data_IF_898574845935
#
_entry.id   IF_898574845935
#
_cell.length_a   1.000
_cell.length_b   1.000
_cell.length_c   1.000
_cell.angle_alpha   90.00
_cell.angle_beta   90.00
_cell.angle_gamma   90.00
#
_symmetry.space_group_name_H-M   'P 1'
#
loop_
_entity.id
_entity.type
_entity.pdbx_description
1 polymer ?
#
# COMPACT_ATOMS: atom_id res chain seq x y z
N UNK A 1 -31.81 -3.49 75.46
CA UNK A 1 -32.00 -1.65 74.93
C UNK A 1 -30.68 -1.74 74.72
N UNK A 2 -29.67 -1.04 72.98
CA UNK A 2 -29.00 -1.18 72.30
C UNK A 2 -28.79 -1.75 71.07
N UNK A 3 -29.40 -2.05 70.24
CA UNK A 3 -29.36 -1.10 68.59
C UNK A 3 -28.33 -1.74 68.24
N UNK A 4 -28.46 -2.56 67.01
CA UNK A 4 -27.84 -2.65 65.92
C UNK A 4 -27.62 -1.61 64.88
N UNK A 5 -25.96 -1.42 65.05
CA UNK A 5 -25.23 -0.77 63.93
C UNK A 5 -25.77 -0.98 62.39
N UNK A 6 -26.43 -0.52 61.93
CA UNK A 6 -26.43 -0.23 60.20
C UNK A 6 -25.50 0.08 59.24
N UNK A 7 -25.33 -0.51 58.75
CA UNK A 7 -23.75 0.17 57.84
C UNK A 7 -24.36 1.42 56.87
N UNK A 8 -23.56 3.06 57.00
CA UNK A 8 -23.56 3.53 56.44
C UNK A 8 -23.35 3.57 55.13
N UNK A 9 -24.89 3.92 54.12
CA UNK A 9 -24.33 4.27 52.30
C UNK A 9 -23.96 5.54 52.41
N UNK A 10 -22.85 5.33 52.18
CA UNK A 10 -21.60 6.56 51.35
C UNK A 10 -22.40 6.95 49.89
N UNK A 11 -23.37 7.75 50.35
CA UNK A 11 -24.18 8.34 49.05
C UNK A 11 -22.55 9.66 48.18
N UNK A 12 -22.44 9.76 46.96
CA UNK A 12 -21.50 9.97 46.36
C UNK A 12 -22.17 11.35 46.04
N UNK A 13 -22.87 12.79 46.27
CA UNK A 13 -23.35 13.72 46.24
C UNK A 13 -21.90 14.69 45.94
N UNK A 14 -22.19 14.56 44.35
CA UNK A 14 -21.42 14.78 43.43
C UNK A 14 -21.52 16.34 43.32
N UNK A 15 -21.40 17.86 43.60
CA UNK A 15 -21.71 18.68 43.89
C UNK A 15 -22.31 18.84 41.96
N UNK A 16 -23.39 19.00 42.05
CA UNK A 16 -24.33 19.80 40.66
C UNK A 16 -24.66 21.58 41.30
N UNK A 17 -23.53 22.17 40.76
CA UNK A 17 -23.71 23.70 40.45
C UNK A 17 -24.85 24.00 40.10
N UNK A 18 -26.01 24.50 41.20
CA UNK A 18 -27.13 25.27 41.09
C UNK A 18 -27.06 26.18 40.00
N UNK A 19 -27.87 25.84 38.91
CA UNK A 19 -28.08 27.13 37.47
C UNK A 19 -28.58 27.88 38.45
N UNK A 20 -28.81 29.16 37.83
CA UNK A 20 -29.94 30.50 38.23
C UNK A 20 -31.38 29.94 37.76
N UNK A 21 -32.09 30.61 38.79
CA UNK A 21 -33.63 30.28 38.07
C UNK A 21 -33.78 31.05 37.12
N UNK A 22 -33.05 31.99 36.54
CA UNK A 22 -32.56 33.32 35.72
C UNK A 22 -32.92 32.36 33.85
N UNK A 23 -31.23 31.59 34.36
CA UNK A 23 -30.94 31.07 33.52
C UNK A 23 -31.88 29.65 32.56
N UNK A 24 -32.84 28.99 33.85
CA UNK A 24 -33.40 28.32 33.62
C UNK A 24 -35.09 28.51 32.76
N UNK A 25 -35.36 29.89 33.34
CA UNK A 25 -36.69 30.64 32.60
C UNK A 25 -36.15 30.73 30.65
N UNK A 26 -34.63 31.17 30.84
CA UNK A 26 -34.45 31.46 29.49
C UNK A 26 -34.41 30.94 28.18
N UNK A 27 -34.16 29.28 28.80
CA UNK A 27 -33.44 28.14 27.93
C UNK A 27 -35.33 27.18 27.61
N UNK A 28 -35.02 27.15 26.18
CA UNK A 28 -36.01 26.32 25.77
C UNK A 28 -36.43 24.89 26.14
N UNK A 29 -37.24 23.99 26.29
CA UNK A 29 -37.40 22.78 26.84
C UNK A 29 -36.27 21.96 26.22
N UNK A 30 -35.87 22.30 24.36
CA UNK A 30 -35.07 21.38 23.99
C UNK A 30 -33.81 21.72 23.91
N UNK A 31 -33.46 22.89 24.78
CA UNK A 31 -31.87 23.33 24.76
C UNK A 31 -31.14 22.56 25.64
N UNK A 32 -30.76 21.28 25.74
CA UNK A 32 -30.32 20.22 26.62
C UNK A 32 -28.36 20.51 26.54
N UNK A 33 -28.57 21.06 25.83
CA UNK A 33 -26.93 21.15 25.76
C UNK A 33 -26.25 23.00 25.45
N UNK A 34 -25.73 22.98 26.25
CA UNK A 34 -24.71 24.75 25.75
C UNK A 34 -24.68 25.10 24.17
N UNK A 35 -25.08 25.57 23.56
CA UNK A 35 -23.99 26.47 22.27
C UNK A 35 -23.48 27.43 22.52
N UNK A 36 -22.01 27.18 22.12
CA UNK A 36 -21.28 28.14 22.19
C UNK A 36 -21.18 28.70 20.45
N UNK A 37 -21.34 30.41 20.31
CA UNK A 37 -21.24 30.72 19.00
C UNK A 37 -20.00 30.13 17.94
N UNK A 38 -20.34 29.45 16.95
CA UNK A 38 -18.77 29.43 15.90
C UNK A 38 -18.97 31.46 15.66
N UNK A 39 -17.71 31.57 16.38
CA UNK A 39 -17.24 32.83 16.10
C UNK A 39 -16.11 33.26 15.25
N UNK A 40 -15.69 31.96 14.39
CA UNK A 40 -14.72 31.85 13.06
C UNK A 40 -14.86 30.58 12.14
N UNK A 41 -14.93 30.76 10.59
CA UNK A 41 -15.22 29.61 9.53
C UNK A 41 -13.13 29.10 10.25
N UNK A 42 -13.44 27.84 10.00
CA UNK A 42 -12.17 27.17 9.08
C UNK A 42 -11.50 27.08 8.28
N UNK A 43 -10.56 27.75 7.85
CA UNK A 43 -9.73 27.99 6.17
C UNK A 43 -9.28 26.66 5.96
N UNK A 44 -9.73 25.99 5.65
CA UNK A 44 -9.46 24.75 5.12
C UNK A 44 -8.04 24.71 4.11
N UNK A 45 -8.22 25.75 3.22
CA UNK A 45 -7.29 25.94 1.94
C UNK A 45 -5.88 26.61 2.54
N UNK A 46 -5.34 26.59 4.06
CA UNK A 46 -4.33 27.19 4.11
C UNK A 46 -3.67 26.08 5.05
N UNK A 47 -4.37 24.69 4.97
CA UNK A 47 -3.75 23.28 5.96
C UNK A 47 -3.23 22.22 4.91
N UNK A 48 -3.03 23.05 4.02
CA UNK A 48 -2.23 22.29 3.00
C UNK A 48 -0.72 22.42 2.69
N UNK A 49 0.30 21.50 2.62
CA UNK A 49 2.02 22.29 2.55
C UNK A 49 1.89 21.89 0.89
N UNK A 50 1.78 23.62 0.11
CA UNK A 50 1.60 23.68 -1.12
C UNK A 50 3.34 23.41 -1.45
N UNK A 51 4.50 23.59 -0.57
CA UNK A 51 5.74 23.22 -1.38
C UNK A 51 6.07 21.69 -0.91
N UNK A 52 5.33 20.82 -0.36
CA UNK A 52 5.58 19.33 -0.46
C UNK A 52 5.81 18.49 -1.49
N UNK A 53 6.56 18.33 -1.58
CA UNK A 53 6.87 17.25 -3.06
C UNK A 53 7.78 16.00 -2.82
N UNK A 54 6.93 14.79 -3.17
CA UNK A 54 7.50 13.35 -2.99
C UNK A 54 8.06 12.88 -4.18
N UNK A 55 8.80 13.76 -4.93
CA UNK A 55 8.45 13.37 -6.64
C UNK A 55 10.18 12.72 -6.93
N UNK A 56 10.93 12.64 -6.01
CA UNK A 56 12.07 12.15 -5.56
C UNK A 56 12.49 11.08 -4.77
N UNK A 57 11.55 10.64 -4.85
CA UNK A 57 11.70 8.98 -3.31
C UNK A 57 11.20 8.22 -4.59
N UNK A 58 11.64 7.24 -4.01
CA UNK A 58 11.21 5.40 -4.10
C UNK A 58 9.45 5.64 -3.86
N UNK A 59 8.45 4.69 -4.31
CA UNK A 59 7.36 4.52 -3.51
C UNK A 59 7.86 4.01 -1.90
N UNK A 60 8.86 2.90 -1.99
CA UNK A 60 9.33 2.25 -0.70
C UNK A 60 9.79 3.36 0.09
N UNK A 61 10.63 4.27 0.03
CA UNK A 61 11.10 5.14 0.57
C UNK A 61 10.03 6.25 1.11
N UNK A 62 9.47 6.34 0.30
CA UNK A 62 7.95 7.32 0.65
C UNK A 62 7.60 6.91 1.99
N UNK A 63 6.85 5.30 1.93
CA UNK A 63 6.56 4.54 2.84
C UNK A 63 7.67 3.96 4.34
N UNK A 64 8.68 4.32 3.87
CA UNK A 64 9.92 4.43 5.12
C UNK A 64 9.67 5.46 5.59
N UNK A 65 9.86 6.67 5.31
CA UNK A 65 9.90 7.92 5.70
C UNK A 65 8.53 8.18 6.39
N UNK A 66 6.94 7.88 5.98
CA UNK A 66 6.02 7.70 6.33
C UNK A 66 6.10 7.04 7.65
N UNK A 67 6.28 6.11 7.70
CA UNK A 67 6.10 5.17 9.04
C UNK A 67 7.12 5.36 10.29
N UNK A 68 8.36 6.20 9.77
CA UNK A 68 9.36 6.70 10.68
C UNK A 68 8.78 7.50 11.36
N UNK A 69 8.10 8.55 10.51
CA UNK A 69 7.20 9.83 11.62
C UNK A 69 5.90 9.10 12.74
N UNK A 70 5.42 7.66 12.27
CA UNK A 70 4.77 7.26 12.90
C UNK A 70 5.28 6.72 14.26
N UNK A 71 6.42 5.97 14.34
CA UNK A 71 6.84 5.46 14.94
C UNK A 71 7.56 6.39 16.23
N UNK A 72 7.56 7.75 16.00
CA UNK A 72 8.48 8.77 16.70
C UNK A 72 7.43 8.63 17.69
N UNK A 73 6.00 8.80 17.42
CA UNK A 73 4.85 9.07 18.30
C UNK A 73 4.47 8.18 18.87
N UNK A 74 5.14 7.07 19.27
CA UNK A 74 5.09 5.66 20.42
C UNK A 74 6.01 6.13 21.60
N UNK A 75 6.82 6.92 21.17
CA UNK A 75 8.08 7.35 22.06
C UNK A 75 7.75 8.27 23.34
N UNK A 76 6.54 8.47 22.86
CA UNK A 76 6.00 9.80 24.55
C UNK A 76 4.57 9.00 24.77
N UNK A 77 3.55 10.10 25.75
CA UNK A 77 2.75 9.06 26.76
C UNK A 77 1.37 8.82 25.78
N UNK A 78 1.74 7.32 26.08
CA UNK A 78 0.90 6.32 25.00
C UNK A 78 -0.28 5.88 25.75
N UNK A 79 -1.55 6.12 24.49
CA UNK A 79 -2.80 5.78 24.78
C UNK A 79 -3.38 4.93 23.98
N UNK A 80 -4.39 4.05 24.43
CA UNK A 80 -5.01 3.00 23.07
C UNK A 80 -5.80 3.97 22.30
N UNK A 81 -6.10 5.30 22.53
CA UNK A 81 -6.73 6.70 21.41
C UNK A 81 -5.65 6.59 20.23
N UNK A 82 -4.29 6.77 20.64
CA UNK A 82 -3.41 6.91 20.10
C UNK A 82 -2.58 5.82 19.29
N UNK A 83 -2.91 4.57 20.09
CA UNK A 83 -2.46 3.32 19.35
C UNK A 83 -3.54 3.25 18.08
N UNK A 84 -4.72 3.60 18.14
CA UNK A 84 -6.08 3.19 17.08
C UNK A 84 -5.28 4.87 16.18
N UNK A 85 -5.27 5.74 16.19
CA UNK A 85 -4.97 6.33 14.98
C UNK A 85 -3.44 6.16 14.32
N UNK A 86 -2.42 5.65 15.04
CA UNK A 86 -1.24 5.12 14.58
C UNK A 86 -1.46 3.78 13.50
N UNK A 87 -2.20 3.04 14.33
CA UNK A 87 -2.61 1.82 12.93
C UNK A 87 -3.47 2.42 11.78
N UNK A 88 -4.00 3.70 12.08
CA UNK A 88 -4.78 4.10 10.68
C UNK A 88 -3.81 4.78 9.99
N UNK A 89 -2.66 5.37 10.62
CA UNK A 89 -1.45 5.62 10.06
C UNK A 89 -0.57 5.15 8.83
N UNK A 90 -0.69 3.92 9.82
CA UNK A 90 0.36 2.91 9.20
C UNK A 90 -0.38 1.93 7.67
N UNK A 91 -1.72 1.69 8.05
CA UNK A 91 -2.39 1.73 6.74
C UNK A 91 -2.33 2.95 5.34
N UNK A 92 -2.99 3.84 5.95
CA UNK A 92 -2.59 5.27 5.13
C UNK A 92 -1.08 5.19 4.49
N UNK A 93 -0.23 5.10 5.41
CA UNK A 93 0.92 4.48 4.64
C UNK A 93 1.29 3.52 3.51
N UNK A 94 0.33 2.31 3.76
CA UNK A 94 0.55 1.32 2.88
C UNK A 94 -0.31 1.64 1.24
N UNK A 95 -1.33 2.36 1.74
CA UNK A 95 -2.27 2.77 0.63
C UNK A 95 -1.10 3.93 -0.50
N UNK A 96 -0.85 4.81 0.41
CA UNK A 96 0.07 6.07 -0.67
C UNK A 96 1.35 4.82 -1.23
N UNK A 97 2.02 4.55 -0.29
CA UNK A 97 2.68 3.11 -0.95
C UNK A 97 2.26 2.88 -2.59
N UNK A 98 0.99 2.08 -2.26
CA UNK A 98 0.68 1.36 -3.56
C UNK A 98 0.20 2.78 -4.64
N UNK A 99 -0.11 3.58 -4.48
CA UNK A 99 -0.68 4.99 -5.17
C UNK A 99 0.53 5.63 -5.77
N UNK A 100 1.75 5.56 -4.95
CA UNK A 100 2.80 6.11 -5.69
C UNK A 100 3.00 4.94 -6.74
N UNK A 101 3.84 3.92 -6.25
CA UNK A 101 4.17 2.74 -6.95
C UNK A 101 3.10 2.44 -8.73
N UNK A 102 1.76 2.96 -8.70
CA UNK A 102 1.24 2.59 -9.47
C UNK A 102 1.51 3.96 -10.53
N UNK A 103 1.25 5.39 -10.03
CA UNK A 103 1.47 6.34 -10.58
C UNK A 103 2.77 5.83 -11.28
N UNK A 104 3.81 5.94 -10.60
CA UNK A 104 5.30 5.93 -11.03
C UNK A 104 5.48 5.17 -12.46
N UNK A 105 4.82 3.99 -12.01
CA UNK A 105 4.62 2.46 -13.14
C UNK A 105 3.83 2.91 -14.26
N UNK A 106 2.60 3.26 -14.29
CA UNK A 106 1.62 4.10 -15.56
C UNK A 106 2.91 5.16 -16.59
N UNK A 107 3.64 5.97 -15.82
CA UNK A 107 5.22 6.77 -16.75
C UNK A 107 5.60 5.69 -17.29
N UNK A 108 5.98 4.92 -16.57
CA UNK A 108 7.47 4.25 -16.35
C UNK A 108 7.66 3.38 -17.98
N UNK A 109 5.81 2.29 -17.41
CA UNK A 109 6.11 0.76 -18.66
C UNK A 109 5.26 0.77 -19.61
N UNK A 110 5.88 0.73 -20.81
CA UNK A 110 4.74 0.58 -21.64
C UNK A 110 3.38 0.44 -22.31
N UNK A 111 3.88 -1.19 -21.42
CA UNK A 111 2.61 -1.81 -21.53
C UNK A 111 1.41 -1.90 -20.50
N UNK A 112 1.65 -0.57 -19.27
CA UNK A 112 1.00 -0.28 -18.06
C UNK A 112 0.13 0.75 -19.04
N UNK A 113 1.05 1.65 -19.15
CA UNK A 113 0.63 2.80 -20.10
C UNK A 113 -0.66 2.79 -21.18
N UNK A 114 -0.46 1.57 -22.07
CA UNK A 114 -1.36 0.92 -22.68
C UNK A 114 -2.47 0.30 -22.15
N UNK A 115 -2.57 -0.35 -21.11
CA UNK A 115 -3.38 -0.96 -19.93
C UNK A 115 -4.63 0.11 -19.94
N UNK A 116 -3.95 1.45 -19.51
CA UNK A 116 -4.96 2.02 -18.87
C UNK A 116 -4.99 3.27 -19.70
N UNK A 117 -4.89 3.66 -21.50
CA UNK A 117 -5.01 3.98 -21.71
C UNK A 117 -6.72 4.45 -22.54
N UNK A 118 -7.69 3.70 -21.90
CA UNK A 118 -8.59 3.82 -22.19
C UNK A 118 -9.42 3.94 -21.02
N UNK A 119 -8.68 4.53 -20.16
CA UNK A 119 -9.95 4.84 -18.60
C UNK A 119 -9.96 6.22 -18.59
N UNK A 120 -11.20 6.71 -18.46
CA UNK A 120 -11.23 7.96 -17.96
C UNK A 120 -10.92 8.43 -16.79
N UNK A 121 -10.42 10.09 -16.70
CA UNK A 121 -10.48 10.81 -15.21
C UNK A 121 -11.19 11.84 -15.58
N UNK A 122 -11.60 12.80 -14.42
CA UNK A 122 -12.39 13.55 -14.13
C UNK A 122 -12.19 15.13 -15.17
N UNK A 123 -12.86 15.62 -15.91
CA UNK A 123 -12.73 16.83 -16.72
C UNK A 123 -11.39 17.96 -15.58
N UNK A 124 -12.13 17.98 -14.09
CA UNK A 124 -11.57 18.58 -13.51
C UNK A 124 -9.82 18.47 -13.35
N UNK A 125 -9.71 16.87 -13.24
CA UNK A 125 -8.42 16.64 -13.05
C UNK A 125 -7.67 16.37 -14.72
N UNK A 126 -8.03 16.34 -15.69
CA UNK A 126 -7.45 16.69 -17.25
C UNK A 126 -6.91 18.43 -17.32
N UNK A 127 -7.55 18.90 -16.50
CA UNK A 127 -7.25 20.63 -16.55
C UNK A 127 -6.31 21.28 -15.29
N UNK A 128 -6.72 20.46 -14.56
CA UNK A 128 -5.77 20.90 -13.24
C UNK A 128 -4.42 20.55 -12.84
N UNK A 129 -4.66 18.94 -12.92
CA UNK A 129 -3.59 17.93 -13.04
C UNK A 129 -2.42 17.92 -13.65
N UNK A 130 -1.23 18.28 -12.83
CA UNK A 130 0.18 18.35 -14.14
C UNK A 130 0.44 16.58 -14.49
N UNK A 131 1.23 16.76 -15.77
CA UNK A 131 0.87 15.11 -16.14
C UNK A 131 1.72 14.42 -15.03
N UNK A 132 2.36 14.61 -14.62
CA UNK A 132 2.66 13.41 -13.47
C UNK A 132 2.20 13.25 -12.49
N UNK A 133 1.19 14.02 -12.05
CA UNK A 133 0.25 13.72 -10.72
C UNK A 133 -0.87 13.41 -11.66
N UNK A 134 -1.01 13.20 -13.00
CA UNK A 134 -2.56 12.95 -13.18
C UNK A 134 -2.90 11.86 -12.74
N UNK A 135 -1.92 10.12 -12.89
CA UNK A 135 -2.55 9.05 -12.63
C UNK A 135 -3.41 8.49 -11.31
N UNK A 136 -2.98 10.38 -10.58
CA UNK A 136 -3.60 10.14 -9.04
C UNK A 136 -5.37 10.04 -9.40
N UNK A 137 -5.70 10.46 -10.44
CA UNK A 137 -7.03 10.78 -10.82
C UNK A 137 -7.71 9.56 -10.92
N UNK A 138 -6.75 8.84 -11.36
CA UNK A 138 -7.19 7.05 -11.91
C UNK A 138 -7.26 6.88 -10.75
N UNK A 139 -7.01 7.04 -9.49
CA UNK A 139 -6.82 5.84 -8.39
C UNK A 139 -7.92 6.71 -7.38
N UNK A 140 -8.60 7.96 -7.59
CA UNK A 140 -9.55 8.13 -7.05
C UNK A 140 -10.57 7.25 -6.73
N UNK A 141 -10.87 6.53 -7.49
CA UNK A 141 -12.27 5.58 -7.17
C UNK A 141 -11.67 4.13 -6.73
N UNK A 142 -10.32 3.85 -6.80
CA UNK A 142 -9.73 2.38 -6.39
C UNK A 142 -9.56 2.72 -4.67
N UNK A 143 -10.55 1.69 -4.10
CA UNK A 143 -10.41 1.58 -2.55
C UNK A 143 -8.67 0.56 -2.76
N UNK A 144 -8.12 1.14 -1.56
CA UNK A 144 -7.03 -0.10 -1.15
C UNK A 144 -7.51 -0.46 0.47
N UNK A 145 -8.69 -0.47 1.08
CA UNK A 145 -8.81 -0.92 2.14
C UNK A 145 -8.89 -2.23 2.60
N UNK A 146 -8.45 -3.46 2.17
CA UNK A 146 -7.90 -4.53 1.72
C UNK A 146 -7.29 -5.30 1.09
N UNK A 147 -6.43 -6.19 1.23
CA UNK A 147 -5.81 -7.24 0.10
C UNK A 147 -6.57 -6.95 -0.94
N UNK A 148 -7.70 -7.48 -0.74
CA UNK A 148 -8.60 -8.23 -1.68
C UNK A 148 -8.44 -6.41 -3.01
N UNK A 149 -9.13 -5.66 -2.48
CA UNK A 149 -9.06 -4.46 -3.40
C UNK A 149 -7.68 -4.22 -3.99
N UNK A 150 -6.78 -3.75 -2.88
CA UNK A 150 -5.09 -4.38 -3.51
C UNK A 150 -5.20 -5.11 -5.03
N UNK A 151 -4.98 -6.25 -4.66
CA UNK A 151 -5.00 -7.35 -5.74
C UNK A 151 -6.00 -6.43 -7.01
N UNK A 152 -7.18 -6.36 -6.89
CA UNK A 152 -7.96 -5.97 -7.89
C UNK A 152 -7.42 -4.76 -9.06
N UNK A 153 -6.93 -4.24 -8.05
CA UNK A 153 -6.42 -2.78 -8.30
C UNK A 153 -5.08 -2.76 -9.05
N UNK A 154 -4.20 -3.70 -8.58
CA UNK A 154 -2.81 -4.17 -9.38
C UNK A 154 -3.32 -4.89 -10.58
N UNK A 155 -4.49 -6.05 -10.99
CA UNK A 155 -4.55 -6.49 -12.41
C UNK A 155 -5.25 -5.40 -12.90
N UNK A 156 -6.59 -4.68 -12.27
CA UNK A 156 -7.21 -3.91 -13.24
C UNK A 156 -5.66 -2.77 -13.91
N UNK A 157 -4.69 -2.20 -13.16
CA UNK A 157 -4.03 -0.62 -13.80
C UNK A 157 -2.15 -1.30 -14.28
N UNK A 158 -2.78 -2.80 -13.36
CA UNK A 158 -1.08 -3.10 -14.04
C UNK A 158 -0.76 -4.55 -14.65
N UNK A 159 -1.74 -4.75 -14.49
CA UNK A 159 -2.18 -6.15 -15.58
C UNK A 159 -1.59 -7.60 -14.46
N UNK A 160 -1.62 -7.55 -13.07
CA UNK A 160 -1.14 -8.77 -12.78
C UNK A 160 -2.22 -9.53 -12.53
N UNK A 161 -2.51 -10.11 -13.38
CA UNK A 161 -3.64 -10.90 -13.55
C UNK A 161 -3.61 -12.48 -13.02
N UNK A 162 -4.25 -13.06 -12.50
CA UNK A 162 -4.76 -14.36 -12.35
C UNK A 162 -4.97 -14.40 -10.33
N UNK A 163 -4.61 -15.89 -9.71
CA UNK A 163 -4.43 -16.14 -8.24
C UNK A 163 -3.76 -15.25 -7.99
N UNK A 164 -3.91 -15.09 -6.88
CA UNK A 164 -2.72 -14.24 -5.76
C UNK A 164 -1.73 -15.31 -5.63
N UNK A 165 -0.51 -15.07 -5.96
CA UNK A 165 0.65 -15.52 -5.70
C UNK A 165 1.26 -16.14 -4.39
N UNK A 166 1.91 -17.68 -4.20
CA UNK A 166 2.51 -17.73 -3.09
C UNK A 166 2.80 -17.14 -1.79
N UNK A 167 3.58 -16.34 -2.68
CA UNK A 167 4.82 -15.32 -1.26
C UNK A 167 3.82 -14.08 -0.80
N UNK A 168 2.80 -14.14 -1.26
CA UNK A 168 2.29 -12.90 -0.99
C UNK A 168 0.51 -13.31 -0.09
N UNK A 169 0.30 -14.57 0.20
CA UNK A 169 -0.90 -15.42 0.79
C UNK A 169 -0.72 -14.56 1.93
N UNK A 170 0.44 -15.42 2.62
CA UNK A 170 0.82 -15.12 3.86
C UNK A 170 0.44 -13.37 4.44
N UNK A 171 1.05 -12.56 4.09
CA UNK A 171 1.40 -11.40 4.64
C UNK A 171 0.03 -10.74 3.95
N UNK A 172 -0.51 -10.99 2.95
CA UNK A 172 -2.44 -10.66 2.81
C UNK A 172 -3.06 -11.01 3.78
N UNK A 173 -3.12 -12.18 4.30
CA UNK A 173 -3.92 -12.65 5.15
C UNK A 173 -4.07 -11.69 6.43
N UNK A 174 -2.35 -11.66 7.10
CA UNK A 174 -2.33 -10.93 8.02
C UNK A 174 -2.70 -9.51 8.03
N UNK A 175 -2.07 -8.96 6.83
CA UNK A 175 -2.51 -7.69 6.67
C UNK A 175 -4.40 -7.29 6.33
N UNK A 176 -5.21 -8.57 6.31
CA UNK A 176 -5.89 -8.01 6.02
C UNK A 176 -7.17 -7.94 7.55
N UNK A 177 -6.41 -8.82 8.55
CA UNK A 177 -6.65 -8.31 10.17
C UNK A 177 -6.21 -7.14 10.52
N UNK A 178 -5.07 -6.60 10.21
CA UNK A 178 -5.20 -5.12 10.43
C UNK A 178 -6.11 -3.66 9.49
N UNK A 179 -6.26 -4.25 7.90
CA UNK A 179 -7.22 -3.47 7.45
C UNK A 179 -8.87 -3.97 8.77
N UNK A 180 -9.27 -4.49 9.02
CA UNK A 180 -10.92 -5.13 9.77
C UNK A 180 -10.44 -4.14 11.27
N UNK A 181 -9.45 -4.00 11.56
CA UNK A 181 -9.20 -3.22 13.06
C UNK A 181 -9.46 -1.71 12.60
N UNK A 182 -8.68 -1.70 11.33
CA UNK A 182 -8.80 -0.19 10.47
C UNK A 182 -10.45 0.41 10.46
N UNK A 183 -11.24 -0.40 9.69
CA UNK A 183 -12.38 -0.63 9.73
C UNK A 183 -12.97 -0.46 11.01
N UNK A 184 -12.60 -1.28 12.56
CA UNK A 184 -13.60 -0.70 13.61
C UNK A 184 -13.15 0.59 13.84
N UNK A 185 -11.49 1.00 13.80
CA UNK A 185 -11.08 2.38 14.46
C UNK A 185 -12.10 3.55 13.72
N UNK A 186 -11.87 3.34 12.37
CA UNK A 186 -12.89 4.67 11.82
C UNK A 186 -14.19 4.65 11.40
N UNK A 187 -14.72 3.35 11.61
CA UNK A 187 -16.05 2.97 12.62
C UNK A 187 -16.23 3.00 13.61
N UNK A 188 -17.67 3.65 14.45
CA UNK A 188 -17.92 3.39 16.32
C UNK A 188 -17.20 3.49 16.71
N UNK A 189 -15.90 4.26 16.36
CA UNK A 189 -14.90 4.65 17.52
C UNK A 189 -14.19 3.17 18.24
N UNK A 190 -13.75 2.91 17.61
CA UNK A 190 -13.06 1.31 17.56
C UNK A 190 -13.74 0.48 18.38
N UNK A 191 -14.96 0.30 18.34
CA UNK A 191 -15.94 -0.57 18.67
C UNK A 191 -16.29 -2.06 17.57
N UNK A 192 -15.62 -3.55 17.92
CA UNK A 192 -15.67 -4.64 17.75
C UNK A 192 -17.23 -4.88 16.66
N UNK A 193 -18.03 -4.60 15.74
CA UNK A 193 -18.95 -5.25 15.28
C UNK A 193 -19.09 -6.36 14.62
N UNK A 194 -20.19 -7.42 14.68
CA UNK A 194 -20.41 -8.44 14.01
C UNK A 194 -19.61 -8.93 13.09
N UNK A 195 -20.04 -8.10 11.67
CA UNK A 195 -19.05 -8.09 10.43
C UNK A 195 -17.59 -8.66 10.46
N UNK A 196 -17.37 -7.62 11.09
CA UNK A 196 -16.01 -7.98 11.16
C UNK A 196 -15.34 -8.76 12.16
N UNK A 197 -16.17 -9.26 13.46
CA UNK A 197 -15.66 -10.46 14.03
C UNK A 197 -16.05 -11.53 13.01
N UNK A 198 -16.57 -11.97 12.14
CA UNK A 198 -16.56 -13.04 11.15
C UNK A 198 -15.32 -13.16 10.72
N UNK A 199 -15.26 -12.03 9.75
CA UNK A 199 -13.73 -12.16 9.01
C UNK A 199 -12.92 -12.37 10.07
N UNK A 200 -12.61 -11.80 10.78
CA UNK A 200 -11.13 -11.75 12.01
C UNK A 200 -11.55 -13.45 12.75
N UNK A 201 -12.52 -14.45 12.82
CA UNK A 201 -13.47 -15.37 13.41
C UNK A 201 -13.92 -15.14 14.86
N UNK A 202 -15.53 -15.24 14.56
CA UNK A 202 -16.31 -15.36 15.29
C UNK A 202 -16.51 -15.68 16.34
N UNK A 203 -16.06 -17.49 16.63
CA UNK A 203 -16.05 -17.86 17.79
C UNK A 203 -14.75 -17.58 18.89
N UNK A 204 -13.61 -16.76 18.45
CA UNK A 204 -12.77 -16.33 19.34
C UNK A 204 -13.19 -14.67 19.84
N UNK A 205 -14.11 -13.94 18.92
CA UNK A 205 -13.79 -12.70 18.90
C UNK A 205 -15.53 -12.39 19.76
N UNK A 206 -16.52 -13.01 19.90
CA UNK A 206 -18.15 -13.12 20.56
C UNK A 206 -18.06 -12.54 21.90
N UNK A 207 -16.97 -12.66 22.70
CA UNK A 207 -17.11 -11.66 24.32
C UNK A 207 -17.13 -10.53 23.94
N UNK A 208 -15.91 -10.00 22.77
CA UNK A 208 -15.68 -8.95 22.40
C UNK A 208 -16.20 -7.54 21.49
N UNK A 209 -17.65 -8.54 20.82
CA UNK A 209 -18.65 -8.00 20.66
C UNK A 209 -18.95 -6.73 21.16
N UNK A 210 -18.88 -5.51 20.39
CA UNK A 210 -19.13 -4.12 20.85
C UNK A 210 -18.23 -3.62 22.22
N UNK A 211 -17.19 -4.13 22.15
CA UNK A 211 -15.95 -3.63 22.79
C UNK A 211 -14.89 -2.60 22.22
N UNK A 212 -14.43 -1.82 22.50
CA UNK A 212 -13.33 -1.08 21.87
C UNK A 212 -12.17 -1.90 21.54
N UNK A 213 -11.62 -1.91 20.46
CA UNK A 213 -10.21 -2.06 20.72
C UNK A 213 -9.18 -1.44 21.84
N UNK A 214 -8.67 -2.38 21.83
CA UNK A 214 -7.46 -2.26 23.08
C UNK A 214 -5.94 -2.64 22.56
N UNK A 215 -5.42 -1.37 21.98
CA UNK A 215 -4.10 -1.68 21.30
C UNK A 215 -2.32 -1.05 22.09
N UNK A 216 -2.05 -1.61 23.18
CA UNK A 216 -0.95 -1.85 23.40
C UNK A 216 -0.01 -1.06 22.85
N UNK A 217 1.69 -0.67 23.25
CA UNK A 217 2.26 0.15 22.27
C UNK A 217 2.96 -1.02 21.67
N UNK A 218 3.31 -2.32 22.33
CA UNK A 218 3.96 -3.35 22.18
C UNK A 218 2.82 -4.11 20.50
N UNK A 219 1.87 -3.83 20.27
CA UNK A 219 0.76 -4.32 19.41
C UNK A 219 0.95 -3.60 18.31
N UNK A 220 1.14 -2.21 18.68
CA UNK A 220 1.49 -1.26 17.26
C UNK A 220 2.74 -1.72 16.64
N UNK A 221 4.10 -2.02 16.91
CA UNK A 221 4.96 -2.69 16.93
C UNK A 221 4.71 -3.84 15.78
N UNK A 222 4.09 -4.90 16.35
CA UNK A 222 2.75 -6.16 15.43
C UNK A 222 2.58 -5.44 14.51
N UNK A 223 1.73 -4.63 14.22
CA UNK A 223 0.97 -3.46 13.05
C UNK A 223 2.04 -3.51 12.57
N UNK A 224 3.04 -2.57 12.72
CA UNK A 224 3.84 -2.22 11.68
C UNK A 224 4.56 -3.36 11.18
N UNK A 225 5.01 -4.02 11.85
CA UNK A 225 5.49 -5.57 11.42
C UNK A 225 4.82 -5.93 10.25
N UNK A 226 3.53 -6.03 10.24
CA UNK A 226 2.76 -6.58 9.31
C UNK A 226 2.56 -6.12 8.24
N UNK A 227 2.10 -4.92 8.06
CA UNK A 227 2.14 -4.04 7.35
C UNK A 227 3.54 -3.52 6.46
N UNK A 228 4.54 -3.20 7.00
CA UNK A 228 5.77 -3.65 6.18
C UNK A 228 5.77 -4.80 5.80
N UNK A 229 6.03 -5.36 5.84
CA UNK A 229 6.24 -6.85 5.40
C UNK A 229 4.60 -7.17 3.98
N UNK A 230 4.04 -6.47 3.84
CA UNK A 230 2.90 -6.71 3.14
C UNK A 230 3.01 -5.85 2.18
N UNK A 231 3.97 -4.33 2.65
CA UNK A 231 4.10 -3.64 1.28
C UNK A 231 5.50 -4.10 0.55
N UNK A 232 6.55 -4.63 1.33
CA UNK A 232 7.87 -5.05 1.13
C UNK A 232 7.40 -6.65 -0.31
N UNK A 233 6.91 -7.15 0.51
CA UNK A 233 6.00 -8.36 -0.14
C UNK A 233 5.60 -8.08 -1.53
N UNK A 234 4.71 -6.71 -1.92
CA UNK A 234 4.57 -6.46 -2.86
C UNK A 234 5.27 -5.55 -3.75
N UNK A 235 6.48 -4.79 -2.97
CA UNK A 235 7.52 -4.16 -3.58
C UNK A 235 8.10 -5.25 -4.72
N UNK A 236 8.55 -6.56 -3.80
CA UNK A 236 9.25 -7.23 -4.46
C UNK A 236 8.82 -7.68 -5.91
N UNK A 237 7.80 -8.43 -5.32
CA UNK A 237 6.98 -9.45 -6.27
C UNK A 237 6.27 -8.40 -7.21
N UNK A 238 5.88 -7.50 -7.14
CA UNK A 238 5.64 -6.73 -8.58
C UNK A 238 6.76 -6.35 -9.20
N UNK A 239 7.86 -6.16 -8.82
CA UNK A 239 9.07 -5.98 -9.54
C UNK A 239 9.46 -7.17 -10.32
N UNK A 240 9.61 -8.34 -9.70
CA UNK A 240 10.01 -9.44 -10.15
C UNK A 240 8.84 -9.87 -11.53
N UNK A 241 7.44 -9.22 -11.40
CA UNK A 241 6.37 -9.87 -12.44
C UNK A 241 6.66 -8.84 -13.66
N UNK A 242 7.11 -7.61 -13.39
CA UNK A 242 7.32 -6.61 -15.01
C UNK A 242 8.31 -6.86 -15.01
N UNK A 243 9.05 -7.34 -14.95
CA UNK A 243 10.60 -7.80 -15.18
C UNK A 243 10.81 -9.13 -15.96
N UNK A 244 9.70 -10.17 -15.76
CA UNK A 244 9.10 -11.09 -16.04
C UNK A 244 8.59 -11.11 -17.64
N UNK A 245 7.69 -10.42 -16.95
CA UNK A 245 6.44 -9.84 -18.34
C UNK A 245 7.38 -8.84 -19.45
N UNK A 246 8.20 -8.11 -18.83
CA UNK A 246 9.37 -7.55 -19.94
C UNK A 246 10.31 -8.54 -20.81
N UNK A 247 10.22 -9.89 -20.25
CA UNK A 247 11.06 -10.48 -21.06
C UNK A 247 10.23 -11.28 -21.57
N UNK A 248 9.40 -11.82 -21.20
CA UNK A 248 8.29 -12.57 -22.21
C UNK A 248 7.66 -11.70 -23.50
N UNK A 249 7.71 -10.18 -23.57
CA UNK A 249 7.37 -9.39 -24.42
C UNK A 249 6.26 -9.71 -24.90
N UNK A 250 5.38 -10.24 -24.67
CA UNK A 250 3.90 -10.80 -25.24
C UNK A 250 2.82 -10.48 -24.16
N UNK A 251 1.91 -10.46 -24.66
CA UNK A 251 0.28 -9.59 -24.11
C UNK A 251 -0.27 -11.15 -24.28
N UNK A 252 -2.09 -11.19 -23.38
CA UNK A 252 -2.77 -12.10 -23.81
C UNK A 252 -3.28 -12.14 -25.22
N UNK A 253 -3.24 -11.84 -26.17
CA UNK A 253 -3.29 -11.93 -27.48
C UNK A 253 -2.03 -12.88 -28.75
N UNK A 254 -0.93 -12.16 -27.85
CA UNK A 254 0.38 -12.57 -28.46
C UNK A 254 0.95 -11.05 -29.26
N UNK A 255 0.37 -10.00 -28.84
CA UNK A 255 1.00 -8.78 -29.56
C UNK A 255 1.85 -8.31 -28.81
N UNK A 256 2.99 -7.88 -29.43
CA UNK A 256 4.33 -7.16 -28.74
C UNK A 256 4.20 -6.57 -27.90
N UNK A 257 4.28 -6.36 -26.39
CA UNK A 257 4.43 -5.26 -25.04
C UNK A 257 4.97 -4.18 -25.25
N UNK A 258 6.69 -4.51 -25.56
CA UNK A 258 7.55 -3.70 -25.63
C UNK A 258 8.39 -3.47 -26.88
N UNK A 259 8.35 -2.57 -27.33
CA UNK A 259 9.69 -1.97 -29.01
C UNK A 259 10.75 -2.93 -28.57
N UNK A 260 11.10 -2.50 -27.83
CA UNK A 260 12.87 -3.00 -27.08
C UNK A 260 12.88 -4.14 -26.42
N UNK A 261 13.94 -5.40 -27.31
CA UNK A 261 14.27 -6.41 -25.95
C UNK A 261 15.00 -6.24 -25.45
N UNK A 262 15.67 -7.54 -24.57
CA UNK A 262 16.85 -7.25 -23.35
C UNK A 262 17.40 -7.81 -24.41
N UNK A 263 19.17 -7.05 -24.59
CA UNK A 263 20.14 -7.47 -25.11
C UNK A 263 20.77 -8.59 -23.91
N UNK A 264 20.81 -8.67 -22.78
CA UNK A 264 21.55 -9.00 -22.01
C UNK A 264 22.78 -8.57 -21.72
N UNK A 265 23.07 -6.95 -21.06
CA UNK A 265 24.45 -6.13 -21.77
C UNK A 265 23.96 -5.22 -21.07
N UNK A 266 24.52 -5.39 -19.80
CA UNK A 266 24.66 -4.28 -19.01
C UNK A 266 24.57 -2.82 -19.58
N UNK A 267 26.01 -2.47 -20.61
CA UNK A 267 25.75 -1.09 -20.71
C UNK A 267 24.61 -0.57 -21.83
N UNK A 268 23.96 -2.04 -22.77
CA UNK A 268 22.85 -1.47 -23.10
C UNK A 268 21.64 -1.42 -22.92
N UNK A 269 21.10 -2.14 -21.84
CA UNK A 269 19.99 -2.61 -21.12
C UNK A 269 20.00 -1.48 -19.83
N UNK A 270 21.23 -1.05 -19.24
CA UNK A 270 21.03 -0.28 -17.96
C UNK A 270 19.74 1.05 -18.18
N UNK A 271 19.83 1.56 -19.18
CA UNK A 271 18.75 2.95 -18.96
C UNK A 271 17.12 1.83 -19.09
N UNK A 272 16.70 1.32 -18.88
CA UNK A 272 15.67 1.09 -19.24
C UNK A 272 15.85 0.18 -17.44
N UNK A 273 16.51 -1.01 -17.76
CA UNK A 273 16.36 -1.45 -16.57
C UNK A 273 16.31 -0.28 -15.20
N UNK A 274 17.20 0.71 -14.94
CA UNK A 274 17.38 1.61 -14.33
C UNK A 274 16.04 2.34 -14.00
N UNK A 275 14.74 2.32 -14.83
CA UNK A 275 13.80 3.41 -14.54
C UNK A 275 12.79 2.25 -13.67
N UNK A 276 12.43 0.95 -13.77
CA UNK A 276 12.17 0.08 -13.02
C UNK A 276 13.40 0.37 -11.89
N UNK A 277 14.18 -0.32 -11.47
CA UNK A 277 15.24 -0.49 -10.00
C UNK A 277 15.06 1.52 -9.61
N UNK A 278 14.99 2.54 -10.46
CA UNK A 278 14.60 3.52 -8.80
C UNK A 278 12.95 3.57 -8.48
N UNK A 279 12.34 3.12 -9.15
CA UNK A 279 10.75 2.54 -8.50
C UNK A 279 11.09 1.56 -7.10
N UNK A 280 11.61 0.34 -7.36
CA UNK A 280 11.38 -0.46 -6.34
C UNK A 280 12.89 -0.40 -5.46
N UNK A 281 14.03 0.46 -5.67
CA UNK A 281 14.59 -0.23 -5.10
C UNK A 281 14.71 1.40 -3.49
N UNK A 282 15.23 1.03 -2.37
CA UNK A 282 15.12 1.93 -1.29
C UNK A 282 16.73 2.28 -1.18
N UNK A 283 16.64 3.82 -0.46
CA UNK A 283 17.97 4.15 -0.10
C UNK A 283 17.57 4.62 1.63
N UNK A 284 16.09 4.69 2.00
CA UNK A 284 16.25 5.33 3.07
C UNK A 284 16.02 4.15 3.99
N UNK A 285 16.19 2.94 3.64
CA UNK A 285 15.92 1.57 4.60
C UNK A 285 17.53 1.44 5.17
N UNK A 286 17.33 0.24 6.38
CA UNK A 286 17.90 -0.02 7.44
C UNK A 286 18.65 -1.08 6.08
N UNK A 287 18.21 -1.85 5.48
CA UNK A 287 19.26 -2.75 4.64
C UNK A 287 18.83 -2.36 3.03
N UNK A 288 20.01 -1.32 2.90
CA UNK A 288 20.30 -0.76 1.03
C UNK A 288 19.94 -2.10 0.14
N UNK A 289 18.98 -1.54 -0.67
CA UNK A 289 19.02 -1.98 -1.96
C UNK A 289 20.00 -2.57 -2.88
N UNK A 290 20.26 -3.57 -2.90
CA UNK A 290 21.24 -4.01 -3.99
C UNK A 290 21.63 -3.17 -4.90
N UNK A 291 22.72 -2.74 -5.46
CA UNK A 291 23.40 -1.73 -6.55
C UNK A 291 22.89 -1.94 -7.79
N UNK A 292 22.56 -1.10 -8.33
CA UNK A 292 21.71 -1.42 -9.98
C UNK A 292 22.36 -2.37 -10.58
N UNK A 293 23.83 -2.37 -10.98
CA UNK A 293 24.63 -3.38 -11.60
C UNK A 293 24.46 -4.86 -11.01
N UNK A 294 24.57 -5.14 -9.78
CA UNK A 294 24.42 -6.14 -9.15
C UNK A 294 23.14 -6.93 -9.33
N UNK A 295 22.03 -5.82 -9.42
CA UNK A 295 20.42 -6.68 -9.63
C UNK A 295 20.38 -6.39 -10.79
N UNK A 296 21.09 -6.15 -11.87
CA UNK A 296 20.77 -6.55 -13.64
C UNK A 296 21.49 -7.77 -13.30
N UNK A 297 22.91 -7.85 -12.84
CA UNK A 297 23.28 -9.14 -13.13
C UNK A 297 22.32 -10.30 -12.69
N UNK A 298 21.94 -10.18 -11.32
CA UNK A 298 21.20 -11.29 -11.14
C UNK A 298 19.75 -11.55 -11.77
N UNK A 299 18.84 -10.54 -12.86
CA UNK A 299 18.02 -10.24 -13.31
C UNK A 299 18.74 -11.07 -14.44
N UNK A 300 19.47 -11.14 -15.29
CA UNK A 300 20.50 -11.91 -16.53
C UNK A 300 20.07 -13.25 -15.61
N UNK A 301 21.10 -13.73 -14.65
CA UNK A 301 21.09 -15.17 -14.50
C UNK A 301 20.10 -15.43 -13.54
N UNK A 302 18.70 -14.95 -13.43
CA UNK A 302 17.88 -15.85 -13.39
C UNK A 302 16.60 -15.79 -14.67
N UNK A 303 16.63 -15.13 -15.68
CA UNK A 303 15.96 -15.02 -16.81
C UNK A 303 16.22 -15.04 -18.28
N UNK A 304 17.87 -14.71 -18.39
CA UNK A 304 18.34 -14.85 -20.03
C UNK A 304 17.79 -16.64 -20.28
N UNK A 305 17.51 -16.49 -21.58
CA UNK A 305 17.37 -17.90 -22.07
C UNK A 305 18.35 -18.58 -22.43
N UNK A 306 18.71 -19.46 -22.05
CA UNK A 306 19.24 -20.71 -22.54
C UNK A 306 19.67 -20.56 -24.46
N UNK A 307 20.50 -20.34 -24.56
CA UNK A 307 20.82 -20.76 -26.75
C UNK A 307 20.90 -22.76 -26.37
N UNK A 308 20.10 -23.05 -26.72
CA UNK A 308 19.85 -24.39 -27.28
C UNK A 308 21.37 -25.00 -27.77
N UNK A 309 22.41 -25.78 -27.54
CA UNK A 309 23.80 -25.61 -28.27
C UNK A 309 22.94 -26.39 -29.30
N UNK A 310 23.06 -25.62 -30.67
CA UNK A 310 22.85 -25.89 -31.87
C UNK A 310 23.94 -27.39 -31.90
N UNK A 311 23.50 -28.33 -32.69
CA UNK A 311 24.54 -29.47 -33.33
C UNK A 311 25.48 -29.17 -33.69
N UNK A 312 27.21 -29.52 -33.60
CA UNK A 312 28.14 -28.74 -34.71
C UNK A 312 27.40 -29.21 -35.79
N UNK A 313 27.42 -28.71 -36.84
CA UNK A 313 27.79 -28.62 -38.41
C UNK A 313 28.89 -29.76 -38.30
N UNK A 314 28.28 -30.90 -39.40
CA UNK A 314 29.13 -31.89 -39.78
C UNK A 314 29.88 -31.40 -41.25
N UNK A 315 31.03 -31.15 -41.06
CA UNK A 315 31.88 -31.18 -42.62
C UNK A 315 31.55 -31.82 -43.48
N UNK A 316 30.68 -31.76 -44.61
CA UNK A 316 30.67 -32.85 -45.34
C UNK A 316 31.80 -32.40 -46.50
N UNK A 317 32.57 -32.86 -46.70
CA UNK A 317 33.75 -32.91 -47.20
C UNK A 317 33.40 -33.88 -48.70
N UNK A 318 32.66 -32.90 -49.77
CA UNK A 318 33.11 -33.61 -50.88
C UNK A 318 34.37 -33.68 -51.35
N UNK A 319 34.65 -35.10 -51.29
CA UNK A 319 35.84 -35.28 -52.20
C UNK A 319 35.37 -35.69 -53.68
N UNK A 320 35.69 -34.25 -54.38
CA UNK A 320 35.93 -34.51 -55.83
C UNK A 320 36.91 -34.87 -56.49
N UNK A 321 37.25 -36.35 -56.99
CA UNK A 321 38.21 -36.68 -58.11
C UNK A 321 37.65 -35.89 -58.93
N UNK A 322 39.07 -35.66 -59.65
CA UNK A 322 38.76 -35.39 -60.90
C UNK A 322 39.30 -36.66 -62.25
N UNK A 323 38.08 -36.12 -63.01
CA UNK A 323 38.59 -37.36 -64.23
C UNK A 323 39.90 -37.16 -64.98
N UNK A 324 40.84 -38.20 -65.55
CA UNK A 324 41.96 -38.46 -65.91
C UNK A 324 41.48 -39.37 -66.97
N UNK A 325 41.34 -38.61 -68.89
CA UNK A 325 41.49 -40.20 -69.40
C UNK A 325 42.90 -40.54 -70.35
N UNK A 326 42.50 -41.42 -71.27
CA UNK A 326 43.33 -41.84 -72.03
C UNK A 326 44.39 -42.75 -71.82
N UNK A 327 43.62 -43.84 -71.99
CA UNK A 327 44.44 -44.60 -73.69
C UNK A 327 43.47 -45.40 -74.09
#
# INVERSE_FOLDING_TARGET
>A
MSLRRKPESVLLEGAIASESAAEIASKEFFELCKLEAITSAFETSSKFDVDHSDNNLSPIDLFITNTKQLNKLVTGDYTPVLGNLILLGYVSAAESYIRALIRKLIHCDEYISALVSEKSVSYAAALHHKKEILPEALLEDFSLASPYNVFETLKELIGMKGNRPNPLILPSQEFKKVCELRHCCVHRFGKLGSKNAIRLGLATHTKSLEKPILLLAEDVDKIAFIVDNFVRSINNYVFKFLLERSVKNKDDSGGVCYEVEWLWVYAKDKKRFNKYYKIFSSKEDVYKSMTLRAAYEKFCSALKPEIPNLPERKAKVQKKNPAQGAQ
#
